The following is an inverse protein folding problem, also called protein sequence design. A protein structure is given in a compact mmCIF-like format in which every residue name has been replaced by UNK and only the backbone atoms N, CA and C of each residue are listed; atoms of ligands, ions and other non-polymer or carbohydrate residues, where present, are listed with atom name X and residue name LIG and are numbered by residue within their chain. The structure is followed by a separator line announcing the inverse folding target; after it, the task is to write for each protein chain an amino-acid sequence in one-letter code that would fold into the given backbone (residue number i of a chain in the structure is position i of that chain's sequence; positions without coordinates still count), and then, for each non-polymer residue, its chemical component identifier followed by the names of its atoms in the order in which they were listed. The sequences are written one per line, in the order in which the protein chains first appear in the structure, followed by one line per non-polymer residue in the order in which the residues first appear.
data_IF_735146789460
#
_entry.id   IF_735146789460
#
_cell.length_a   1.000
_cell.length_b   1.000
_cell.length_c   1.000
_cell.angle_alpha   90.00
_cell.angle_beta   90.00
_cell.angle_gamma   90.00
#
_symmetry.space_group_name_H-M   'P 1'
#
loop_
_entity.id
_entity.type
_entity.pdbx_description
1 polymer ?
#
# COMPACT_ATOMS: atom_id res chain seq x y z
N UNK A 1 -7.83 9.60 -14.70
CA UNK A 1 -8.77 8.01 -14.30
C UNK A 1 -10.37 7.77 -15.46
N UNK A 2 -11.00 8.83 -15.20
CA UNK A 2 -12.07 9.00 -15.35
C UNK A 2 -12.70 8.29 -16.98
N UNK A 3 -12.11 9.33 -17.46
CA UNK A 3 -11.79 9.36 -19.05
C UNK A 3 -11.86 7.44 -19.55
N UNK A 4 -11.14 6.99 -19.09
CA UNK A 4 -10.38 5.54 -19.30
C UNK A 4 -11.69 4.78 -18.52
N UNK A 5 -12.12 5.00 -17.39
CA UNK A 5 -13.16 4.02 -16.51
C UNK A 5 -14.35 4.51 -17.57
N UNK A 6 -14.81 5.77 -18.43
CA UNK A 6 -16.28 6.14 -19.01
C UNK A 6 -15.68 4.91 -20.95
N UNK A 7 -14.65 5.27 -21.19
CA UNK A 7 -14.12 4.31 -22.01
C UNK A 7 -14.41 2.87 -22.28
N UNK A 8 -14.03 2.39 -20.91
CA UNK A 8 -14.11 0.45 -20.11
C UNK A 8 -15.88 0.50 -20.51
N UNK A 9 -16.69 1.48 -19.19
CA UNK A 9 -17.88 1.39 -19.47
C UNK A 9 -18.51 1.14 -20.55
N UNK A 10 -18.08 2.24 -22.03
CA UNK A 10 -18.82 2.44 -23.20
C UNK A 10 -18.60 1.12 -23.89
N UNK A 11 -17.42 0.68 -23.95
CA UNK A 11 -16.92 -0.70 -24.79
C UNK A 11 -17.69 -1.64 -24.59
N UNK A 12 -17.86 -1.74 -22.89
CA UNK A 12 -18.89 -2.99 -22.63
C UNK A 12 -20.42 -2.86 -22.97
N UNK A 13 -20.33 -1.23 -23.47
CA UNK A 13 -21.99 -1.23 -23.56
C UNK A 13 -22.36 -1.76 -24.83
N UNK A 14 -21.23 -1.79 -25.93
CA UNK A 14 -21.34 -1.78 -27.21
C UNK A 14 -21.65 -3.19 -27.46
N UNK A 15 -21.52 -4.31 -26.21
CA UNK A 15 -22.01 -5.25 -26.11
C UNK A 15 -23.15 -6.31 -25.90
N UNK A 16 -24.02 -4.90 -25.43
CA UNK A 16 -25.42 -5.04 -24.05
C UNK A 16 -25.06 -5.25 -22.84
N UNK A 17 -23.46 -5.24 -22.13
CA UNK A 17 -22.67 -5.34 -21.07
C UNK A 17 -23.42 -4.54 -20.12
N UNK A 18 -24.07 -4.40 -19.13
CA UNK A 18 -24.11 -3.15 -17.86
C UNK A 18 -22.35 -3.78 -17.43
N UNK A 19 -21.28 -2.70 -17.11
CA UNK A 19 -20.28 -2.77 -16.54
C UNK A 19 -20.38 -2.25 -15.40
N UNK A 20 -21.05 -2.88 -14.29
CA UNK A 20 -20.86 -2.04 -13.27
C UNK A 20 -20.10 -2.85 -11.57
N UNK A 21 -18.53 -2.55 -11.78
CA UNK A 21 -17.97 -3.60 -10.66
C UNK A 21 -17.99 -3.09 -9.40
N UNK A 22 -18.57 -4.50 -8.07
CA UNK A 22 -18.55 -4.23 -6.91
C UNK A 22 -17.09 -3.81 -6.36
N UNK A 23 -16.33 -4.44 -6.86
CA UNK A 23 -14.75 -3.69 -6.24
C UNK A 23 -13.63 -3.86 -6.79
N UNK A 24 -12.91 -2.66 -6.91
CA UNK A 24 -11.51 -2.25 -7.66
C UNK A 24 -10.35 -2.41 -6.76
N UNK A 25 -9.75 -2.40 -6.92
CA UNK A 25 -8.19 -2.45 -6.08
C UNK A 25 -7.09 -1.98 -6.82
N UNK A 26 -6.94 -0.95 -6.40
CA UNK A 26 -6.03 -0.29 -7.09
C UNK A 26 -4.51 0.41 -6.17
N UNK A 27 -3.72 1.11 -6.31
CA UNK A 27 -2.49 1.58 -5.42
C UNK A 27 -3.18 2.99 -4.48
N UNK A 28 -2.54 3.32 -3.99
CA UNK A 28 -3.37 4.00 -2.72
C UNK A 28 -3.51 5.53 -3.20
N UNK A 29 -3.16 5.85 -4.86
CA UNK A 29 -3.29 7.29 -5.21
C UNK A 29 -4.85 7.96 -5.04
N UNK A 30 -4.76 9.18 -4.60
CA UNK A 30 -6.63 9.47 -4.02
C UNK A 30 -7.13 9.58 -5.28
N UNK A 31 -6.67 9.95 -6.53
CA UNK A 31 -7.21 10.33 -7.76
C UNK A 31 -7.75 8.84 -8.31
N UNK A 32 -7.05 8.35 -8.45
CA UNK A 32 -7.94 6.67 -9.31
C UNK A 32 -9.08 6.43 -8.60
N UNK A 33 -9.13 6.27 -7.02
CA UNK A 33 -9.98 6.02 -6.33
C UNK A 33 -11.01 6.89 -6.45
N UNK A 34 -11.59 8.24 -6.56
CA UNK A 34 -12.03 9.61 -6.69
C UNK A 34 -12.86 9.21 -7.67
N UNK A 35 -11.77 9.03 -9.21
CA UNK A 35 -12.16 9.21 -10.40
C UNK A 35 -13.38 7.67 -10.56
N UNK A 36 -12.82 6.63 -10.04
CA UNK A 36 -13.54 5.01 -10.20
C UNK A 36 -15.14 5.76 -9.61
N UNK A 37 -15.18 6.35 -8.13
CA UNK A 37 -16.60 6.85 -7.44
C UNK A 37 -17.15 7.46 -8.63
N UNK A 38 -16.80 8.38 -9.18
CA UNK A 38 -17.46 9.06 -10.23
C UNK A 38 -17.99 8.61 -11.04
N UNK A 39 -17.08 7.16 -12.02
CA UNK A 39 -18.14 6.51 -12.83
C UNK A 39 -18.82 5.36 -12.28
N UNK A 40 -19.01 5.09 -10.88
CA UNK A 40 -19.39 3.84 -10.13
C UNK A 40 -19.57 4.26 -8.96
N UNK A 41 -20.90 4.76 -8.49
CA UNK A 41 -21.07 5.37 -6.97
C UNK A 41 -20.66 4.87 -6.21
N UNK A 42 -21.37 3.33 -6.37
CA UNK A 42 -21.08 2.21 -5.70
C UNK A 42 -20.13 1.23 -4.84
N UNK A 43 -18.88 1.95 -6.24
CA UNK A 43 -17.99 1.15 -6.22
C UNK A 43 -17.12 0.96 -4.40
N UNK A 44 -16.96 -0.49 -4.15
CA UNK A 44 -16.12 -0.72 -3.35
C UNK A 44 -14.37 -0.45 -3.59
N UNK A 45 -13.78 0.44 -3.08
CA UNK A 45 -12.17 0.79 -3.46
C UNK A 45 -11.40 0.53 -2.44
N UNK A 46 -10.55 -0.50 -2.67
CA UNK A 46 -9.14 -1.35 -2.06
C UNK A 46 -8.05 -1.22 -2.61
N UNK A 47 -7.01 -1.04 -1.44
CA UNK A 47 -5.71 -0.76 -1.76
C UNK A 47 -5.28 -2.29 -2.52
N UNK A 48 -4.38 -1.76 -3.60
CA UNK A 48 -3.10 -3.31 -3.75
C UNK A 48 -2.74 -3.73 -2.95
N UNK A 49 -2.28 -4.87 -2.71
CA UNK A 49 -1.44 -4.84 -2.04
C UNK A 49 -0.12 -5.33 -2.74
N UNK A 50 -0.03 -5.82 -3.85
CA UNK A 50 1.18 -6.05 -5.17
C UNK A 50 1.56 -4.78 -5.25
N UNK A 51 0.96 -3.36 -5.59
CA UNK A 51 1.45 -2.13 -5.63
C UNK A 51 2.21 -1.45 -4.52
N UNK A 52 1.47 -1.96 -3.28
CA UNK A 52 2.07 -1.44 -1.90
C UNK A 52 3.75 -2.34 -1.81
N UNK A 53 3.15 -3.85 -1.97
CA UNK A 53 4.82 -4.30 -1.63
C UNK A 53 6.07 -3.98 -2.84
N UNK A 54 5.03 -3.27 -3.97
CA UNK A 54 5.67 -3.12 -4.81
C UNK A 54 6.97 -1.45 -4.92
N UNK A 55 6.06 -0.92 -3.94
CA UNK A 55 6.38 0.77 -3.37
C UNK A 55 7.39 0.71 -2.06
N UNK A 56 7.30 -0.33 -1.61
CA UNK A 56 8.01 -0.59 -0.09
C UNK A 56 9.15 -1.67 -0.31
N UNK A 57 9.64 -2.58 -1.63
CA UNK A 57 10.37 -3.15 -2.06
C UNK A 57 11.58 -2.00 -2.88
N UNK A 58 11.11 -0.82 -3.23
CA UNK A 58 12.21 -0.34 -4.02
C UNK A 58 12.81 0.72 -2.97
N UNK A 59 11.87 1.19 -1.84
CA UNK A 59 12.15 2.08 -0.91
C UNK A 59 13.64 1.12 -0.34
N UNK A 60 13.14 -0.19 0.22
CA UNK A 60 14.33 -0.80 0.65
C UNK A 60 15.26 -1.02 -0.16
N UNK A 61 15.18 -1.33 -1.39
CA UNK A 61 16.51 -1.20 -2.16
C UNK A 61 17.08 0.12 -2.23
N UNK A 62 16.56 1.47 -2.62
CA UNK A 62 17.01 2.68 -2.24
C UNK A 62 18.11 2.47 -1.08
N UNK A 63 17.30 2.32 -0.14
CA UNK A 63 18.15 2.33 1.19
C UNK A 63 19.58 1.23 1.01
N UNK A 64 19.51 0.31 0.06
CA UNK A 64 20.73 -0.41 0.21
C UNK A 64 19.85 -1.52 0.88
N UNK A 65 19.15 -1.85 1.39
CA UNK A 65 18.60 -2.86 2.37
C UNK A 65 18.46 -4.20 2.11
N UNK A 66 18.45 -4.66 0.68
CA UNK A 66 17.97 -5.24 0.02
C UNK A 66 18.95 -6.56 -0.09
N UNK A 67 20.65 -6.48 0.27
CA UNK A 67 21.35 -7.22 0.72
C UNK A 67 20.69 -8.39 2.33
N UNK A 68 20.38 -7.69 2.99
CA UNK A 68 19.76 -7.69 4.32
C UNK A 68 18.63 -8.71 4.43
N UNK A 69 17.46 -8.30 3.34
CA UNK A 69 16.08 -8.51 3.27
C UNK A 69 16.57 -10.31 1.90
N UNK A 70 17.50 -10.41 1.46
CA UNK A 70 18.06 -11.68 0.62
C UNK A 70 18.73 -12.90 1.77
N UNK A 71 19.36 -12.25 3.34
CA UNK A 71 20.04 -13.01 3.86
C UNK A 71 18.80 -13.11 4.79
N UNK A 72 19.37 -14.66 5.00
CA UNK A 72 18.03 -15.70 5.75
C UNK A 72 18.48 -15.39 7.28
N UNK A 73 19.73 -15.26 7.81
CA UNK A 73 20.10 -15.34 9.02
C UNK A 73 20.59 -13.38 9.37
N UNK A 74 20.13 -12.64 8.63
CA UNK A 74 20.12 -11.13 8.77
C UNK A 74 19.07 -10.83 9.57
N UNK A 75 19.35 -10.17 11.07
CA UNK A 75 17.63 -10.05 11.74
C UNK A 75 16.91 -8.49 10.94
N UNK A 76 17.82 -8.03 10.52
CA UNK A 76 17.06 -6.39 9.74
C UNK A 76 16.52 -7.19 8.45
N UNK A 77 16.52 -8.53 7.96
CA UNK A 77 16.21 -9.00 6.69
C UNK A 77 15.07 -9.78 7.25
N UNK A 78 14.96 -10.69 8.04
CA UNK A 78 13.54 -11.04 9.14
C UNK A 78 12.91 -10.04 9.56
N UNK A 79 13.12 -8.89 10.17
CA UNK A 79 12.18 -7.80 10.23
C UNK A 79 11.49 -7.21 8.94
N UNK A 80 12.39 -7.31 7.91
CA UNK A 80 11.62 -6.21 6.66
C UNK A 80 10.75 -7.57 5.96
N UNK A 81 11.12 -8.82 6.16
CA UNK A 81 10.30 -9.79 6.14
C UNK A 81 8.59 -9.61 6.44
N UNK A 82 8.89 -9.53 7.79
CA UNK A 82 7.74 -9.59 8.73
C UNK A 82 7.37 -8.24 8.68
N UNK A 83 7.27 -6.60 8.54
CA UNK A 83 6.62 -5.84 8.05
C UNK A 83 5.98 -5.80 6.85
N UNK A 84 6.24 -6.61 5.25
CA UNK A 84 5.48 -6.73 4.68
C UNK A 84 4.17 -8.23 4.61
N UNK A 85 3.78 -8.33 6.20
CA UNK A 85 3.13 -8.89 6.76
C UNK A 85 2.20 -7.87 7.39
N UNK A 86 2.35 -6.59 8.04
CA UNK A 86 1.72 -5.42 7.93
C UNK A 86 0.19 -5.10 7.29
N UNK A 87 -0.17 -5.29 6.21
CA UNK A 87 -1.07 -4.66 5.50
C UNK A 87 -2.01 -6.51 5.32
N UNK A 88 -1.84 -7.60 5.96
CA UNK A 88 -2.59 -8.16 6.33
C UNK A 88 -3.50 -8.43 7.31
N UNK A 89 -3.33 -7.03 8.88
CA UNK A 89 -4.06 -6.85 9.45
C UNK A 89 -5.10 -6.13 9.54
N UNK A 90 -6.10 -5.91 10.20
CA UNK A 90 -7.24 -5.01 10.42
C UNK A 90 -6.97 -3.79 10.19
N UNK A 91 -7.62 -2.88 9.76
CA UNK A 91 -7.45 -1.28 9.57
C UNK A 91 -7.31 -0.39 10.81
N UNK A 92 -7.87 -1.35 11.99
CA UNK A 92 -7.88 -0.47 13.87
C UNK A 92 -6.88 -1.25 14.08
N UNK A 93 -5.93 -1.90 13.60
CA UNK A 93 -4.93 -3.01 14.46
C UNK A 93 -3.63 -2.36 13.59
N UNK A 94 -3.50 -1.88 12.19
CA UNK A 94 -2.31 -1.52 11.74
C UNK A 94 -1.47 -0.25 12.46
N UNK A 95 -2.53 0.38 12.80
CA UNK A 95 -1.49 1.87 13.92
C UNK A 95 -0.83 1.51 14.78
N UNK A 96 -1.62 0.14 15.80
CA UNK A 96 -1.28 0.01 17.11
C UNK A 96 -0.21 -1.05 16.87
N UNK A 97 -0.49 -1.94 16.13
CA UNK A 97 0.29 -3.23 15.66
C UNK A 97 1.85 -2.69 15.33
N UNK A 98 2.09 -1.12 14.54
CA UNK A 98 2.92 -1.11 13.90
C UNK A 98 3.91 -0.15 15.17
N UNK A 99 3.20 0.57 16.20
CA UNK A 99 3.63 1.19 16.67
C UNK A 99 4.53 0.38 18.40
N UNK A 100 3.30 -0.80 18.89
CA UNK A 100 3.83 -1.01 19.96
C UNK A 100 4.60 -2.54 19.69
N UNK A 101 4.05 -3.41 18.73
CA UNK A 101 4.55 -4.59 18.29
C UNK A 101 5.67 -4.31 17.65
N UNK A 102 6.05 -3.91 16.35
CA UNK A 102 7.17 -3.42 15.10
C UNK A 102 8.02 -2.76 15.87
N UNK A 103 7.35 -1.50 16.17
CA UNK A 103 8.89 -0.80 16.76
C UNK A 103 9.31 -1.48 17.50
N UNK A 104 8.77 -2.06 18.53
CA UNK A 104 9.69 -2.69 20.19
C UNK A 104 10.46 -3.60 19.66
N UNK A 105 10.47 -4.29 18.50
CA UNK A 105 11.48 -5.56 18.10
C UNK A 105 12.05 -5.14 16.59
N UNK A 106 12.43 -3.41 16.64
CA UNK A 106 12.81 -3.15 15.22
C UNK A 106 14.25 -3.05 15.47
N UNK A 107 15.79 -3.68 14.43
CA UNK A 107 16.64 -3.67 14.85
C UNK A 107 17.55 -2.50 15.11
N UNK A 108 18.12 -1.72 15.72
CA UNK A 108 18.86 -0.64 16.00
C UNK A 108 19.46 -0.51 14.19
N UNK A 109 19.41 0.30 13.20
CA UNK A 109 19.74 0.61 11.96
C UNK A 109 19.34 2.00 11.60
N UNK A 110 20.18 2.74 11.09
CA UNK A 110 19.72 4.30 10.59
C UNK A 110 18.88 4.15 9.17
N UNK A 111 19.02 2.93 8.62
CA UNK A 111 18.80 2.89 7.05
C UNK A 111 16.87 2.18 7.64
N UNK A 112 17.35 1.52 8.57
CA UNK A 112 15.88 0.93 8.67
C UNK A 112 14.76 2.30 9.47
N UNK A 113 15.45 2.85 10.29
CA UNK A 113 14.67 4.01 10.73
C UNK A 113 14.18 5.01 9.69
N UNK A 114 14.80 5.12 8.92
CA UNK A 114 14.34 5.88 7.34
C UNK A 114 13.13 4.86 6.71
N UNK A 115 13.37 3.57 6.66
CA UNK A 115 12.40 2.91 6.02
C UNK A 115 10.81 3.13 6.70
N UNK A 116 10.84 2.52 8.50
CA UNK A 116 9.75 3.16 9.18
C UNK A 116 9.42 4.82 8.98
N UNK A 117 10.08 5.57 9.00
CA UNK A 117 9.57 7.12 8.47
C UNK A 117 8.95 7.07 7.29
N UNK A 118 8.83 6.17 6.62
CA UNK A 118 8.84 6.33 5.00
C UNK A 118 7.26 5.66 5.29
N UNK A 119 7.44 4.25 6.03
CA UNK A 119 5.62 3.95 6.22
C UNK A 119 4.90 4.63 6.81
N UNK A 120 5.75 5.25 7.75
CA UNK A 120 4.59 6.66 8.84
C UNK A 120 4.39 7.35 7.45
N UNK A 121 5.16 8.10 6.64
CA UNK A 121 4.45 9.14 5.72
C UNK A 121 3.38 8.82 5.10
N UNK A 122 3.76 7.43 4.50
CA UNK A 122 3.20 7.09 3.01
C UNK A 122 2.01 5.73 3.31
N UNK A 123 1.85 5.42 4.60
CA UNK A 123 0.74 4.43 4.77
C UNK A 123 -0.01 3.97 6.32
N UNK A 124 0.97 4.28 7.54
CA UNK A 124 0.41 4.10 8.42
C UNK A 124 -0.60 5.65 9.25
N UNK A 125 0.26 6.77 8.65
CA UNK A 125 -0.27 8.11 9.15
C UNK A 125 0.10 9.08 8.13
N UNK A 126 -0.59 9.10 6.54
CA UNK A 126 -0.37 9.32 5.70
C UNK A 126 -0.90 11.16 5.66
N UNK A 127 -1.36 11.55 6.60
CA UNK A 127 -1.58 13.38 7.07
C UNK A 127 -1.21 13.74 8.27
N UNK A 128 0.10 13.23 8.44
CA UNK A 128 0.91 13.48 9.69
C UNK A 128 1.80 15.11 9.05
N UNK A 129 1.94 15.38 7.49
CA UNK A 129 2.28 16.60 7.19
C UNK A 129 1.46 17.96 7.07
N UNK A 130 -0.22 17.39 8.09
CA UNK A 130 -0.68 19.06 7.88
C UNK A 130 -0.62 19.44 9.16
N UNK A 131 0.60 19.22 10.19
CA UNK A 131 0.59 20.27 11.72
C UNK A 131 1.29 20.86 11.66
#
# INVERSE_FOLDING_TARGET
YSSCFLALKNECTKFNLCFNPEIMYADFEKSIHMDARNVWPDIITKGCRFHLGQAWWRKVQNLGLSIHYCDDVSEIGQFLKNIFGLPMLNEHDIKISFTEDFMSIKPDDEKLNQFMDYLVENYIDPQSDLD
#
